data_IF_413352865867
#
_entry.id   IF_413352865867
#
_cell.length_a   1.000
_cell.length_b   1.000
_cell.length_c   1.000
_cell.angle_alpha   90.00
_cell.angle_beta   90.00
_cell.angle_gamma   90.00
#
_symmetry.space_group_name_H-M   'P 1'
#
loop_
_entity.id
_entity.type
_entity.pdbx_description
1 polymer ?
#
# COMPACT_ATOMS: atom_id res chain seq x y z
N UNK A 1 9.97 14.58 11.55
CA UNK A 1 8.75 14.60 12.00
C UNK A 1 8.24 12.94 11.63
N UNK A 2 7.79 12.30 12.68
CA UNK A 2 7.48 10.81 12.38
C UNK A 2 6.50 10.61 11.47
N UNK A 3 6.35 9.94 10.06
CA UNK A 3 5.44 9.38 9.10
C UNK A 3 4.23 9.19 9.53
N UNK A 4 4.08 7.94 10.62
CA UNK A 4 3.09 7.47 11.84
C UNK A 4 1.91 8.86 11.88
N UNK A 5 2.59 9.62 12.49
CA UNK A 5 1.57 10.60 12.99
C UNK A 5 1.00 11.03 12.20
N UNK A 6 1.01 11.66 11.05
CA UNK A 6 0.72 12.40 10.01
C UNK A 6 -0.54 11.15 9.33
N UNK A 7 -0.42 10.33 9.29
CA UNK A 7 -1.57 9.09 8.89
C UNK A 7 -2.91 9.30 9.15
N UNK A 8 -2.51 9.29 10.82
CA UNK A 8 -3.73 9.57 12.18
C UNK A 8 -4.66 9.92 12.08
N UNK A 9 -4.64 11.54 11.56
CA UNK A 9 -5.47 12.42 11.49
C UNK A 9 -6.79 11.63 10.72
N UNK A 10 -8.06 11.89 11.09
CA UNK A 10 -9.17 11.63 10.62
C UNK A 10 -9.55 12.47 9.41
N UNK A 11 -8.59 12.44 7.91
CA UNK A 11 -9.31 13.26 6.94
C UNK A 11 -10.53 12.12 6.13
N UNK A 12 -11.31 13.13 5.58
CA UNK A 12 -12.21 12.93 4.61
C UNK A 12 -11.51 12.37 3.00
N UNK A 13 -12.12 11.03 2.89
CA UNK A 13 -11.49 10.72 1.80
C UNK A 13 -12.42 10.90 0.32
N UNK A 14 -11.36 10.71 -0.65
CA UNK A 14 -11.69 11.44 -1.81
C UNK A 14 -10.89 9.82 -2.69
N UNK A 15 -12.36 9.18 -3.59
CA UNK A 15 -11.66 7.85 -4.22
C UNK A 15 -11.29 8.84 -6.01
N UNK A 16 -10.61 8.49 -6.48
CA UNK A 16 -10.05 8.82 -8.17
C UNK A 16 -11.09 7.89 -8.40
N UNK A 17 -10.99 7.65 -9.76
CA UNK A 17 -11.74 6.88 -11.08
C UNK A 17 -10.72 5.69 -11.30
N UNK A 18 -9.86 6.12 -10.81
CA UNK A 18 -8.63 5.52 -10.95
C UNK A 18 -8.12 4.59 -9.93
N UNK A 19 -8.82 4.68 -8.62
CA UNK A 19 -8.32 3.94 -7.44
C UNK A 19 -9.48 3.00 -7.80
N UNK A 20 -11.11 3.31 -7.63
CA UNK A 20 -12.05 2.73 -8.41
C UNK A 20 -12.06 1.52 -9.21
N UNK A 21 -11.28 1.71 -10.19
CA UNK A 21 -11.04 0.97 -11.31
C UNK A 21 -10.21 -0.19 -10.70
N UNK A 22 -8.94 0.51 -10.21
CA UNK A 22 -8.03 -0.87 -9.83
C UNK A 22 -8.40 -1.72 -8.45
N UNK A 23 -9.28 -1.11 -7.95
CA UNK A 23 -10.34 -2.04 -6.11
C UNK A 23 -11.06 -3.03 -7.03
N UNK A 24 -11.95 -2.11 -8.41
CA UNK A 24 -12.80 -3.61 -9.04
C UNK A 24 -12.02 -4.84 -9.43
N UNK A 25 -10.67 -4.15 -10.11
CA UNK A 25 -10.07 -5.24 -10.75
C UNK A 25 -8.99 -6.61 -9.80
N UNK A 26 -8.97 -6.03 -8.66
CA UNK A 26 -8.15 -6.49 -7.36
C UNK A 26 -9.01 -7.18 -6.54
N UNK A 27 -10.11 -6.61 -6.23
CA UNK A 27 -11.84 -6.90 -5.33
C UNK A 27 -11.13 -6.66 -4.05
N UNK A 28 -10.65 -5.78 -4.14
CA UNK A 28 -10.35 -4.86 -2.89
C UNK A 28 -11.84 -3.62 -2.55
N UNK A 29 -12.07 -4.25 -1.63
CA UNK A 29 -13.28 -3.34 -0.82
C UNK A 29 -12.71 -1.92 -0.47
N UNK A 30 -13.68 -0.58 -0.47
CA UNK A 30 -12.95 0.00 0.64
C UNK A 30 -12.36 0.21 1.78
N UNK A 31 -13.08 -0.68 2.82
CA UNK A 31 -12.69 -1.10 4.17
C UNK A 31 -11.49 -1.88 3.74
N UNK A 32 -11.11 -2.47 2.87
CA UNK A 32 -9.80 -2.78 2.98
C UNK A 32 -9.04 -1.83 2.87
N UNK A 33 -9.02 -0.89 1.43
CA UNK A 33 -7.69 0.47 1.53
C UNK A 33 -7.99 1.23 2.53
N UNK A 34 -8.96 1.74 3.74
CA UNK A 34 -9.01 1.99 5.01
C UNK A 34 -8.40 1.48 6.13
N UNK A 35 -8.09 -0.24 6.37
CA UNK A 35 -7.62 -0.56 6.78
C UNK A 35 -6.36 -0.70 6.69
N UNK A 36 -5.68 -0.38 5.24
CA UNK A 36 -4.35 -0.22 4.76
C UNK A 36 -3.53 1.24 5.31
N UNK A 37 -4.78 2.12 5.31
CA UNK A 37 -3.98 3.24 5.54
C UNK A 37 -4.36 3.61 7.19
N UNK A 38 -4.87 2.73 8.07
CA UNK A 38 -5.30 3.00 9.14
C UNK A 38 -4.12 1.94 10.14
N UNK A 39 -3.44 0.67 9.65
CA UNK A 39 -2.40 0.15 10.31
C UNK A 39 -1.06 -0.79 8.90
N UNK A 40 -0.98 0.62 8.76
CA UNK A 40 0.44 0.08 7.34
C UNK A 40 1.39 -0.68 7.92
N UNK A 41 1.36 -2.00 7.75
CA UNK A 41 2.62 -2.36 8.26
C UNK A 41 4.66 -2.05 7.35
N UNK A 42 3.97 -1.24 6.05
CA UNK A 42 5.05 -0.12 5.18
C UNK A 42 4.84 1.30 4.85
N UNK A 43 5.16 1.70 5.00
CA UNK A 43 4.74 3.25 4.18
C UNK A 43 6.47 3.20 3.51
N UNK A 44 5.84 3.70 1.75
CA UNK A 44 6.84 4.34 1.37
C UNK A 44 6.72 5.78 0.79
N UNK A 45 7.80 6.61 0.29
CA UNK A 45 7.54 7.39 -0.81
C UNK A 45 6.59 7.41 -1.98
N UNK A 46 5.96 8.12 -2.63
CA UNK A 46 4.98 7.48 -3.59
C UNK A 46 5.96 7.57 -4.18
N UNK A 47 5.64 7.30 -5.81
CA UNK A 47 6.19 7.74 -6.98
C UNK A 47 5.92 8.62 -7.63
N UNK A 48 4.69 9.73 -7.01
CA UNK A 48 4.98 11.14 -7.63
C UNK A 48 4.98 12.02 -6.92
N UNK A 49 5.08 13.08 -6.89
CA UNK A 49 5.76 14.14 -6.05
C UNK A 49 4.45 14.46 -4.73
N UNK A 50 4.84 14.07 -3.56
CA UNK A 50 3.92 14.94 -2.61
C UNK A 50 3.05 13.26 -2.82
N UNK A 51 3.19 12.19 -2.67
CA UNK A 51 2.27 10.76 -3.11
C UNK A 51 2.66 9.89 -1.94
N UNK A 52 2.30 9.19 -1.39
CA UNK A 52 2.42 8.48 -0.32
C UNK A 52 1.99 6.60 -0.62
N UNK A 53 3.04 5.66 -0.36
CA UNK A 53 2.60 4.23 -0.32
C UNK A 53 2.13 3.84 0.96
N UNK A 54 1.20 2.80 1.16
CA UNK A 54 0.87 2.48 2.52
C UNK A 54 0.96 0.61 1.61
N UNK A 55 1.42 0.19 2.52
CA UNK A 55 0.93 -1.75 2.26
C UNK A 55 0.81 -2.42 4.33
N UNK A 56 0.13 -3.03 3.41
CA UNK A 56 -0.38 -4.26 4.73
C UNK A 56 0.13 -5.36 3.99
N UNK A 57 -0.09 -7.06 4.72
CA UNK A 57 -0.27 -8.20 4.08
C UNK A 57 -1.61 -8.44 4.07
N UNK A 58 -1.98 -9.26 3.54
CA UNK A 58 -3.32 -9.89 2.92
C UNK A 58 -3.36 -10.38 4.40
N UNK A 59 -2.67 -10.78 4.77
CA UNK A 59 -2.60 -12.56 6.27
C UNK A 59 -1.70 -12.50 6.81
N UNK A 60 -0.94 -12.13 7.51
CA UNK A 60 0.26 -12.49 8.56
C UNK A 60 -0.36 -13.87 8.90
N UNK A 61 0.90 -15.05 8.65
CA UNK A 61 1.02 -16.14 9.06
C UNK A 61 1.94 -16.60 9.77
N UNK A 62 2.82 -17.30 10.53
CA UNK A 62 4.10 -17.46 11.55
C UNK A 62 4.01 -19.01 11.10
N UNK A 63 5.75 -18.87 10.74
CA UNK A 63 6.77 -20.26 10.59
C UNK A 63 6.69 -20.48 12.29
N UNK A 64 6.17 -21.80 12.40
CA UNK A 64 5.95 -22.71 13.68
C UNK A 64 7.98 -23.21 13.11
N UNK A 65 8.99 -22.53 14.27
CA UNK A 65 9.99 -23.39 14.06
C UNK A 65 9.63 -24.41 15.27
N UNK A 66 9.82 -26.19 14.42
CA UNK A 66 9.94 -27.18 15.10
C UNK A 66 10.73 -27.84 15.99
N UNK A 67 11.92 -26.97 15.40
CA UNK A 67 13.38 -27.20 16.50
C UNK A 67 13.73 -26.41 17.37
N UNK A 68 13.26 -26.03 18.25
CA UNK A 68 13.59 -25.25 19.75
C UNK A 68 12.79 -26.06 20.78
N UNK A 69 13.57 -27.30 21.44
CA UNK A 69 13.81 -27.74 22.60
C UNK A 69 14.41 -26.29 23.49
N UNK A 70 13.91 -26.25 24.90
CA UNK A 70 14.44 -25.57 26.18
C UNK A 70 14.40 -23.96 25.53
N UNK A 71 13.45 -23.23 26.71
CA UNK A 71 14.41 -21.86 27.24
C UNK A 71 14.73 -20.58 26.91
N UNK A 72 13.71 -19.42 27.14
CA UNK A 72 14.21 -18.05 27.37
C UNK A 72 14.88 -17.09 26.02
N UNK A 73 14.96 -17.19 25.22
CA UNK A 73 15.14 -16.65 24.25
C UNK A 73 13.74 -16.28 23.63
N UNK A 74 13.66 -15.30 23.13
CA UNK A 74 12.29 -14.23 22.53
C UNK A 74 12.11 -15.03 21.55
N UNK A 75 11.29 -15.76 21.19
CA UNK A 75 10.65 -16.33 19.92
C UNK A 75 10.38 -15.72 18.74
N UNK A 76 11.37 -15.56 17.97
CA UNK A 76 11.31 -14.88 17.00
C UNK A 76 10.63 -15.78 15.66
N UNK A 77 9.18 -15.90 15.81
CA UNK A 77 8.67 -16.33 14.59
C UNK A 77 8.67 -15.51 13.31
N UNK A 78 9.09 -16.20 12.39
CA UNK A 78 9.22 -15.64 11.02
C UNK A 78 7.85 -15.34 10.62
N UNK A 79 7.52 -14.26 9.95
CA UNK A 79 6.17 -13.39 9.84
C UNK A 79 6.17 -13.99 8.20
N UNK A 80 5.16 -15.12 7.29
CA UNK A 80 5.20 -15.26 6.38
C UNK A 80 3.28 -14.18 5.73
N UNK A 81 4.02 -13.72 4.74
CA UNK A 81 2.51 -13.72 3.52
C UNK A 81 2.25 -14.16 2.36
N UNK A 82 1.55 -14.41 1.76
CA UNK A 82 0.93 -14.62 0.60
C UNK A 82 0.69 -13.58 -0.77
N UNK A 83 0.05 -12.54 -0.10
CA UNK A 83 0.10 -11.88 -1.06
C UNK A 83 0.30 -10.07 -0.06
N UNK A 84 0.50 -8.66 -0.32
CA UNK A 84 0.46 -7.71 0.04
C UNK A 84 -0.18 -6.62 -0.92
N UNK A 85 -1.12 -6.01 0.08
CA UNK A 85 -2.11 -5.09 -0.30
C UNK A 85 -1.64 -3.71 -0.42
N UNK A 86 -1.28 -3.20 -1.28
CA UNK A 86 -0.53 -1.52 -1.49
C UNK A 86 -1.38 -0.67 -1.73
N UNK A 87 -1.65 0.62 -1.27
CA UNK A 87 -2.09 1.87 -1.46
C UNK A 87 -1.71 3.17 -1.89
N UNK A 88 -1.61 3.61 -2.87
CA UNK A 88 -0.67 5.12 -3.04
C UNK A 88 -2.34 6.12 -2.48
N UNK A 89 -1.39 7.18 -2.27
CA UNK A 89 -2.48 8.15 -1.50
C UNK A 89 -1.73 9.57 -1.68
N UNK A 90 -2.06 10.36 -1.68
CA UNK A 90 -1.62 11.84 -1.44
C UNK A 90 -3.22 13.22 -0.45
N UNK A 91 -2.16 13.16 0.66
CA UNK A 91 -2.62 13.80 1.67
C UNK A 91 -2.53 15.46 1.58
N UNK A 92 -3.76 15.90 1.44
CA UNK A 92 -4.31 17.41 1.56
C UNK A 92 -4.18 17.88 2.54
N UNK A 93 -4.55 19.25 3.02
CA UNK A 93 -5.32 19.74 4.35
C UNK A 93 -6.36 19.05 5.31
N UNK A 94 -7.09 18.86 4.13
CA UNK A 94 -8.45 18.26 5.01
C UNK A 94 -8.94 17.00 4.39
N UNK A 95 -7.94 16.39 3.14
CA UNK A 95 -8.73 14.96 2.34
C UNK A 95 -7.41 14.36 2.46
N UNK A 96 -7.86 12.70 2.26
CA UNK A 96 -6.95 11.92 1.74
C UNK A 96 -7.80 11.75 0.10
N UNK A 97 -6.44 11.86 -0.87
CA UNK A 97 -6.90 11.54 -2.49
C UNK A 97 -5.95 10.10 -2.40
N UNK A 98 -7.18 8.84 -2.42
CA UNK A 98 -7.00 7.89 -2.98
C UNK A 98 -6.32 7.25 -4.70
N UNK A 99 -5.53 7.57 -5.11
CA UNK A 99 -4.90 7.63 -6.30
C UNK A 99 -5.14 6.29 -6.93
N UNK A 100 -4.43 5.24 -6.21
CA UNK A 100 -4.67 4.09 -6.48
C UNK A 100 -4.37 2.56 -5.34
N UNK A 101 -5.02 1.45 -5.82
CA UNK A 101 -4.72 0.44 -4.64
C UNK A 101 -4.37 -1.16 -5.85
N UNK A 102 -3.36 -1.61 -5.67
CA UNK A 102 -2.49 -2.79 -5.73
C UNK A 102 -2.62 -4.14 -4.62
N UNK A 103 -3.00 -5.27 -5.75
CA UNK A 103 -2.78 -6.59 -4.90
C UNK A 103 -1.61 -7.47 -5.44
N UNK A 104 -0.41 -7.66 -4.68
CA UNK A 104 0.62 -8.12 -5.48
C UNK A 104 0.20 -9.65 -4.88
N UNK A 105 1.04 -10.43 -5.29
CA UNK A 105 1.62 -11.66 -5.23
C UNK A 105 2.94 -12.35 -4.21
N UNK A 106 2.67 -12.86 -3.05
CA UNK A 106 4.10 -13.20 -2.51
C UNK A 106 4.47 -12.12 -1.34
N UNK A 107 5.61 -11.77 -1.15
CA UNK A 107 6.13 -10.84 -0.06
C UNK A 107 7.00 -9.77 -1.02
N UNK A 108 7.01 -9.18 -0.74
CA UNK A 108 8.12 -7.76 -1.50
C UNK A 108 9.36 -7.53 -0.45
N UNK A 109 10.59 -8.54 -0.56
CA UNK A 109 11.78 -7.66 0.06
C UNK A 109 12.07 -6.22 0.36
N UNK A 110 12.10 -6.08 1.60
CA UNK A 110 12.13 -4.69 1.37
C UNK A 110 13.03 -3.91 0.82
N UNK A 111 14.37 -4.54 0.45
CA UNK A 111 15.33 -4.21 -0.18
C UNK A 111 15.06 -3.91 -1.51
N UNK A 112 14.40 -4.51 -2.17
CA UNK A 112 13.81 -5.35 -3.56
C UNK A 112 12.09 -4.21 -3.82
N UNK A 113 12.38 -3.12 -2.79
CA UNK A 113 10.56 -2.77 -3.31
C UNK A 113 10.65 -2.08 -4.53
N UNK A 114 11.81 -1.44 -5.50
CA UNK A 114 11.78 -0.97 -6.51
C UNK A 114 11.28 -1.37 -7.39
N UNK A 115 11.39 -2.55 -7.83
CA UNK A 115 10.40 -3.81 -8.75
C UNK A 115 8.99 -3.05 -8.46
N UNK A 116 8.24 -2.89 -7.21
CA UNK A 116 6.81 -2.73 -7.14
C UNK A 116 6.49 -1.21 -7.74
N UNK A 117 7.66 -0.01 -7.25
CA UNK A 117 7.47 1.41 -7.11
C UNK A 117 7.58 1.45 -8.59
N UNK A 118 8.32 1.19 -9.39
CA UNK A 118 8.58 1.02 -10.81
C UNK A 118 7.40 0.57 -11.60
N UNK A 119 6.85 -0.22 -11.16
CA UNK A 119 5.51 -0.86 -11.51
C UNK A 119 4.47 0.19 -11.52
N UNK A 120 4.07 0.36 -9.91
CA UNK A 120 3.59 1.94 -9.96
C UNK A 120 3.67 3.03 -10.89
N UNK A 121 4.93 3.43 -11.41
CA UNK A 121 5.49 4.33 -11.47
C UNK A 121 4.85 4.34 -13.26
N UNK A 122 4.83 3.43 -13.65
CA UNK A 122 4.84 3.42 -15.11
C UNK A 122 3.35 3.32 -15.81
N UNK A 123 2.56 2.60 -14.48
CA UNK A 123 0.96 2.65 -13.95
C UNK A 123 0.67 3.79 -14.10
N UNK A 124 1.04 5.07 -13.24
CA UNK A 124 0.62 6.31 -13.00
C UNK A 124 1.11 7.12 -14.11
N UNK A 125 2.32 7.22 -14.58
CA UNK A 125 2.29 8.21 -15.37
C UNK A 125 1.89 7.86 -16.80
N UNK A 126 1.20 6.60 -17.35
CA UNK A 126 0.43 5.87 -18.19
C UNK A 126 -1.51 6.81 -18.18
N UNK A 127 -1.50 6.77 -16.65
CA UNK A 127 -3.03 7.46 -16.10
C UNK A 127 -2.99 8.95 -16.71
N UNK A 128 -1.68 9.33 -15.91
CA UNK A 128 -1.76 10.95 -16.21
C UNK A 128 -1.72 11.42 -17.80
N UNK A 129 -0.84 10.34 -18.64
CA UNK A 129 -1.01 11.05 -20.22
C UNK A 129 -2.32 10.83 -20.60
N UNK A 130 -3.03 9.91 -20.18
CA UNK A 130 -4.29 9.49 -20.57
C UNK A 130 -5.42 10.85 -20.15
N UNK A 131 -5.08 11.31 -18.79
CA UNK A 131 -5.92 12.41 -17.86
C UNK A 131 -5.74 13.85 -18.90
N UNK A 132 -4.38 13.62 -19.31
CA UNK A 132 -3.96 14.87 -20.37
C UNK A 132 -4.60 15.45 -21.61
N UNK A 133 -4.87 14.17 -22.36
CA UNK A 133 -5.21 13.96 -23.93
C UNK A 133 -6.64 14.33 -23.71
N UNK A 134 -7.49 13.80 -22.51
CA UNK A 134 -8.90 13.92 -22.62
C UNK A 134 -9.32 15.52 -22.01
N UNK A 135 -8.53 15.62 -21.49
CA UNK A 135 -8.58 17.56 -21.23
C UNK A 135 -8.33 18.53 -22.56
N UNK A 136 -7.53 17.58 -23.76
CA UNK A 136 -7.13 18.91 -24.52
C UNK A 136 -8.34 18.53 -25.91
N UNK A 137 -8.71 17.70 -25.95
CA UNK A 137 -10.26 17.84 -26.66
C UNK A 137 -11.39 18.21 -26.37
#
# INVERSE_FOLDING_TARGET
MDNKAVINSFKSILWTRHARFKMNYYKLSEARVKKVLHSPKRIEEGVALKTMAAMQPSSIKYLKNDNKKSSSEKNIRSEIWSQEIWVMFQDLKEKRVIISAWRFPGMSKQKNSSSIINKMKEEYDSFIKDLKSDSAS
#
